data_IF_479173985175
#
_entry.id   IF_479173985175
#
_cell.length_a   1.000
_cell.length_b   1.000
_cell.length_c   1.000
_cell.angle_alpha   90.00
_cell.angle_beta   90.00
_cell.angle_gamma   90.00
#
_symmetry.space_group_name_H-M   'P 1'
#
loop_
_entity.id
_entity.type
_entity.pdbx_description
1 polymer ?
#
# COMPACT_ATOMS: atom_id res chain seq x y z
N UNK A 1 1.69 -7.53 -21.03
CA UNK A 1 2.25 -9.42 -19.99
C UNK A 1 2.14 -9.23 -18.87
N UNK A 2 1.35 -10.04 -18.31
CA UNK A 2 0.86 -10.56 -17.13
C UNK A 2 1.40 -10.96 -16.04
N UNK A 3 2.07 -9.62 -15.60
CA UNK A 3 3.03 -9.92 -14.53
C UNK A 3 2.74 -10.96 -13.11
N UNK A 4 2.78 -12.17 -12.81
CA UNK A 4 2.29 -12.71 -12.07
C UNK A 4 2.51 -12.25 -10.31
N UNK A 5 1.32 -11.87 -9.97
CA UNK A 5 1.12 -11.12 -8.77
C UNK A 5 1.94 -11.74 -7.46
N UNK A 6 2.46 -13.18 -7.44
CA UNK A 6 3.99 -13.50 -6.75
C UNK A 6 5.19 -13.08 -7.16
N UNK A 7 5.51 -12.28 -8.05
CA UNK A 7 6.53 -11.53 -8.28
C UNK A 7 7.47 -11.08 -7.55
N UNK A 8 7.07 -10.33 -6.26
CA UNK A 8 7.16 -9.57 -5.39
C UNK A 8 8.16 -10.23 -4.01
N UNK A 9 9.19 -9.68 -3.97
CA UNK A 9 9.69 -10.97 -2.39
C UNK A 9 9.23 -11.27 -1.35
N UNK A 10 7.92 -11.95 -1.11
CA UNK A 10 7.43 -12.06 0.09
C UNK A 10 7.11 -13.70 -0.23
N UNK A 11 7.93 -14.33 0.75
CA UNK A 11 7.75 -16.06 0.58
C UNK A 11 6.40 -16.81 0.38
N UNK A 12 6.22 -17.64 0.15
CA UNK A 12 4.88 -18.17 0.29
C UNK A 12 4.51 -18.58 1.20
N UNK A 13 5.16 -18.75 2.06
CA UNK A 13 4.75 -18.57 3.74
C UNK A 13 3.29 -16.81 3.99
N UNK A 14 4.17 -16.20 3.34
CA UNK A 14 3.60 -14.92 3.44
C UNK A 14 1.99 -14.70 2.86
N UNK A 15 2.41 -15.38 1.68
CA UNK A 15 0.86 -15.36 0.68
C UNK A 15 0.03 -16.59 1.46
N UNK A 16 0.08 -17.86 1.94
CA UNK A 16 -0.53 -18.64 2.85
C UNK A 16 -0.91 -17.84 4.00
N UNK A 17 -0.07 -17.02 4.29
CA UNK A 17 -1.07 -16.33 5.56
C UNK A 17 -1.98 -15.33 5.64
N UNK A 18 -1.55 -14.42 4.64
CA UNK A 18 -2.78 -13.26 3.95
C UNK A 18 -3.99 -14.50 3.17
N UNK A 19 -3.94 -15.59 2.61
CA UNK A 19 -4.91 -16.20 2.51
C UNK A 19 -6.02 -16.85 3.68
N UNK A 20 -5.31 -17.00 4.83
CA UNK A 20 -5.65 -17.13 6.17
C UNK A 20 -6.43 -16.15 6.73
N UNK A 21 -5.93 -14.97 6.43
CA UNK A 21 -6.39 -13.85 7.15
C UNK A 21 -7.46 -13.35 6.43
N UNK A 22 -7.89 -13.05 5.00
CA UNK A 22 -8.80 -13.40 3.64
C UNK A 22 -10.13 -13.73 4.33
N UNK A 23 -10.08 -15.67 5.03
CA UNK A 23 -10.86 -16.03 4.89
C UNK A 23 -11.43 -15.51 6.28
N UNK A 24 -11.25 -14.69 7.15
CA UNK A 24 -11.65 -14.43 8.22
C UNK A 24 -12.35 -12.75 8.37
N UNK A 25 -11.72 -11.93 7.24
CA UNK A 25 -12.65 -10.92 6.69
C UNK A 25 -11.26 -9.85 7.32
N UNK A 26 -9.75 -10.20 7.36
CA UNK A 26 -8.81 -9.33 7.37
C UNK A 26 -7.99 -9.50 6.15
N UNK A 27 -6.96 -9.06 5.98
CA UNK A 27 -6.02 -8.58 5.26
C UNK A 27 -4.54 -9.09 6.27
N UNK A 28 -3.58 -9.77 5.70
CA UNK A 28 -1.90 -9.84 6.24
C UNK A 28 -1.28 -8.97 5.73
N UNK A 29 -1.01 -8.03 6.68
CA UNK A 29 0.35 -6.98 5.95
C UNK A 29 1.65 -7.12 6.07
N UNK A 30 1.55 -6.96 4.83
CA UNK A 30 3.47 -7.38 4.49
C UNK A 30 4.38 -6.63 4.67
N UNK A 31 5.19 -6.28 5.24
CA UNK A 31 6.41 -5.47 5.19
C UNK A 31 7.76 -5.63 4.70
N UNK A 32 7.73 -4.70 3.32
CA UNK A 32 9.06 -5.10 2.52
C UNK A 32 10.19 -4.72 3.63
N UNK A 33 10.23 -3.90 4.61
CA UNK A 33 11.72 -3.60 5.57
C UNK A 33 11.73 -5.05 6.34
N UNK A 34 11.02 -6.10 6.16
CA UNK A 34 11.09 -7.25 7.17
C UNK A 34 11.32 -8.38 6.52
N UNK A 35 12.65 -9.57 7.05
CA UNK A 35 12.65 -10.63 6.94
C UNK A 35 11.34 -11.28 6.74
N UNK A 36 11.65 -11.80 5.48
CA UNK A 36 10.01 -12.98 4.93
C UNK A 36 8.95 -12.19 5.25
N UNK A 37 9.04 -10.60 5.10
CA UNK A 37 7.82 -9.89 4.64
C UNK A 37 6.65 -9.69 5.78
N UNK A 38 6.80 -10.32 7.09
CA UNK A 38 5.75 -10.50 7.70
C UNK A 38 6.08 -10.13 9.21
N UNK A 39 5.58 -8.99 9.70
CA UNK A 39 5.22 -8.35 10.62
C UNK A 39 3.97 -9.38 11.98
N UNK A 40 3.11 -10.04 11.63
CA UNK A 40 2.12 -10.79 12.28
C UNK A 40 1.11 -9.66 12.59
N UNK A 41 0.94 -8.65 12.11
CA UNK A 41 -0.17 -8.08 11.31
C UNK A 41 -1.12 -7.75 10.94
N UNK A 42 -2.61 -7.87 11.14
CA UNK A 42 -3.57 -7.79 9.88
C UNK A 42 -4.64 -6.61 9.89
N UNK A 43 -5.20 -6.05 8.64
CA UNK A 43 -6.21 -5.15 8.60
C UNK A 43 -7.53 -5.39 8.55
N UNK A 44 -8.34 -4.43 8.97
CA UNK A 44 -9.99 -5.22 8.84
C UNK A 44 -9.86 -5.30 6.77
N UNK A 45 -10.19 -6.10 6.54
CA UNK A 45 -10.70 -5.80 4.52
C UNK A 45 -11.08 -5.15 3.91
N UNK A 46 -12.33 -4.22 4.61
CA UNK A 46 -12.35 -3.36 4.31
C UNK A 46 -11.93 -2.28 4.54
N UNK A 47 -11.51 -1.85 5.40
CA UNK A 47 -10.47 -0.63 5.59
C UNK A 47 -9.20 -0.74 4.54
N UNK A 48 -8.55 -2.15 4.31
CA UNK A 48 -7.17 -2.47 3.69
C UNK A 48 -7.95 -1.52 1.98
N UNK A 49 -9.18 -2.30 1.37
CA UNK A 49 -9.18 -1.75 0.19
C UNK A 49 -9.55 -0.40 -0.13
N UNK A 50 -10.17 0.26 1.19
CA UNK A 50 -10.68 1.26 1.01
C UNK A 50 -9.21 2.23 0.79
N UNK A 51 -8.09 2.26 1.66
CA UNK A 51 -7.04 2.34 1.92
C UNK A 51 -6.00 2.23 0.34
N UNK A 52 -5.98 1.24 -0.33
CA UNK A 52 -5.38 0.63 -1.33
C UNK A 52 -5.84 1.22 -2.32
N UNK A 53 -7.37 1.25 -2.74
CA UNK A 53 -7.40 1.62 -4.11
C UNK A 53 -7.77 3.41 -4.27
N UNK A 54 -7.79 3.91 -3.11
CA UNK A 54 -7.45 5.60 -2.68
C UNK A 54 -5.79 5.48 -2.58
N UNK A 55 -4.54 4.84 -2.38
CA UNK A 55 -3.23 5.25 -2.89
C UNK A 55 -2.94 5.15 -4.29
N UNK A 56 -3.09 3.47 -4.85
CA UNK A 56 -3.57 3.47 -6.52
C UNK A 56 -4.15 4.28 -7.42
N UNK A 57 -5.29 4.80 -6.77
CA UNK A 57 -5.51 6.25 -7.72
C UNK A 57 -4.76 7.12 -7.26
N UNK A 58 -4.44 7.64 -6.67
CA UNK A 58 -3.43 8.86 -5.89
C UNK A 58 -2.60 8.67 -7.29
N UNK A 59 -1.42 7.74 -7.32
CA UNK A 59 -0.64 7.45 -7.80
C UNK A 59 -0.80 7.19 -9.44
N UNK A 60 -1.82 6.71 -9.74
CA UNK A 60 -2.54 6.86 -11.01
C UNK A 60 -2.87 7.76 -12.25
N UNK A 61 -2.73 9.22 -11.36
CA UNK A 61 -3.18 10.33 -11.40
C UNK A 61 -2.20 11.07 -12.38
N UNK A 62 -2.31 11.07 -13.92
CA UNK A 62 -1.33 11.06 -15.19
C UNK A 62 -0.96 12.40 -15.14
N UNK A 63 -1.34 13.87 -14.42
CA UNK A 63 -0.39 15.12 -14.27
C UNK A 63 0.18 15.48 -13.59
N UNK A 64 1.38 14.73 -12.90
CA UNK A 64 2.18 14.32 -12.48
C UNK A 64 3.64 14.73 -12.90
N UNK A 65 4.20 15.60 -13.14
CA UNK A 65 5.83 15.86 -13.95
C UNK A 65 6.27 15.03 -13.58
N UNK A 66 6.85 14.38 -12.60
CA UNK A 66 6.87 13.00 -12.72
C UNK A 66 6.87 11.59 -12.24
N UNK A 67 5.72 11.73 -12.33
CA UNK A 67 4.65 9.99 -11.73
C UNK A 67 4.63 9.45 -10.34
N UNK A 68 5.47 11.00 -9.68
CA UNK A 68 5.79 9.99 -8.22
C UNK A 68 4.98 11.44 -7.03
N UNK A 69 4.85 11.10 -5.76
CA UNK A 69 4.36 10.98 -4.73
C UNK A 69 4.90 11.31 -3.39
N UNK A 70 5.17 12.76 -2.73
CA UNK A 70 5.92 12.53 -1.54
C UNK A 70 4.91 11.28 -0.82
N UNK A 71 5.25 10.95 0.15
CA UNK A 71 4.38 10.10 1.34
C UNK A 71 4.18 10.80 2.13
N UNK A 72 4.55 12.10 2.58
CA UNK A 72 3.35 12.86 3.40
C UNK A 72 1.98 13.76 2.64
N UNK A 73 2.40 13.68 1.70
CA UNK A 73 1.26 13.93 0.63
C UNK A 73 0.12 13.00 0.58
N UNK A 74 0.18 11.99 0.23
CA UNK A 74 -0.20 10.76 0.03
C UNK A 74 -1.26 10.52 1.65
N UNK A 75 -0.16 11.04 2.81
CA UNK A 75 -0.71 10.19 3.81
C UNK A 75 -1.90 11.50 3.90
N UNK A 76 -1.87 13.15 3.81
CA UNK A 76 -2.66 13.95 4.08
C UNK A 76 -3.38 13.77 2.79
N UNK A 77 -3.69 13.28 1.91
CA UNK A 77 -4.71 12.90 0.97
C UNK A 77 -5.93 11.65 1.24
N UNK A 78 -4.75 10.45 2.60
CA UNK A 78 -6.18 9.04 2.45
C UNK A 78 -6.61 10.38 3.58
N UNK A 79 -5.88 11.10 4.46
CA UNK A 79 -6.61 11.45 5.64
C UNK A 79 -8.27 12.27 5.17
N UNK A 80 -7.94 13.17 4.11
CA UNK A 80 -8.95 13.99 3.28
C UNK A 80 -10.13 13.27 3.00
N UNK A 81 -9.83 12.36 2.35
CA UNK A 81 -10.38 11.53 1.37
C UNK A 81 -11.59 9.95 2.37
N UNK A 82 -10.75 9.74 3.38
CA UNK A 82 -11.16 8.90 4.36
C UNK A 82 -11.54 8.81 5.62
N UNK A 83 -10.94 10.18 6.11
CA UNK A 83 -11.08 10.46 7.41
C UNK A 83 -12.40 10.13 8.14
N UNK A 84 -13.46 10.58 7.48
CA UNK A 84 -14.60 10.62 7.66
C UNK A 84 -15.71 9.30 7.23
N UNK A 85 -15.01 8.76 6.90
CA UNK A 85 -15.65 7.42 6.06
C UNK A 85 -15.99 6.53 7.57
N UNK A 86 -17.32 6.05 7.82
CA UNK A 86 -17.54 5.15 8.50
C UNK A 86 -16.75 3.72 8.86
N UNK A 87 -15.53 2.96 8.23
CA UNK A 87 -14.86 2.11 8.24
C UNK A 87 -13.81 2.64 9.29
N UNK A 88 -13.67 3.88 9.08
CA UNK A 88 -12.43 4.64 10.19
C UNK A 88 -13.70 5.84 11.56
N UNK A 89 -13.79 4.88 12.28
CA UNK A 89 -14.94 5.76 13.54
C UNK A 89 -13.42 6.26 14.16
N UNK A 90 -12.43 5.97 14.24
CA UNK A 90 -11.66 7.38 14.99
C UNK A 90 -10.64 8.09 14.01
N UNK A 91 -10.88 7.67 12.76
CA UNK A 91 -10.54 9.08 11.57
C UNK A 91 -9.10 9.30 11.42
N UNK A 92 -8.59 8.39 12.02
CA UNK A 92 -6.58 8.68 12.13
C UNK A 92 -6.20 7.84 11.35
N UNK A 93 -5.73 8.31 10.21
CA UNK A 93 -5.27 7.24 8.93
C UNK A 93 -3.88 7.29 8.48
N UNK A 94 -3.30 7.85 9.19
CA UNK A 94 -1.44 7.82 9.10
C UNK A 94 -1.19 6.46 9.11
N UNK A 95 -1.42 6.07 9.87
CA UNK A 95 -0.93 4.72 10.12
C UNK A 95 -1.58 3.35 9.14
N UNK A 96 -2.73 3.51 8.87
CA UNK A 96 -3.55 2.71 7.79
C UNK A 96 -2.61 3.02 6.00
N UNK A 97 -2.62 4.26 6.14
CA UNK A 97 -1.55 4.69 4.94
C UNK A 97 -0.47 4.19 4.85
N UNK A 98 0.67 4.49 5.72
CA UNK A 98 1.95 3.96 6.18
C UNK A 98 1.88 2.25 5.70
N UNK A 99 1.07 1.61 6.18
CA UNK A 99 1.13 0.12 6.15
C UNK A 99 0.55 -0.61 4.92
N UNK A 100 -0.94 -0.03 4.82
CA UNK A 100 -1.02 -0.12 3.34
C UNK A 100 0.15 0.15 1.97
N UNK A 101 1.00 1.27 2.42
CA UNK A 101 2.18 1.04 1.76
C UNK A 101 3.28 0.67 1.46
N UNK A 102 3.34 0.21 2.46
CA UNK A 102 4.15 -0.62 2.52
C UNK A 102 3.94 -2.48 2.33
N UNK A 103 2.94 -2.68 2.31
CA UNK A 103 2.14 -3.89 1.85
C UNK A 103 2.27 -4.09 0.34
N UNK A 104 1.87 -2.62 -0.16
CA UNK A 104 1.68 -2.71 -1.42
C UNK A 104 3.43 -2.40 -1.94
N UNK A 105 4.59 -2.07 -1.10
CA UNK A 105 5.75 -2.50 -2.08
C UNK A 105 6.01 -3.83 -1.94
N UNK A 106 5.61 -4.37 -0.68
CA UNK A 106 5.96 -5.82 -0.53
C UNK A 106 5.25 -6.68 -1.85
N UNK A 107 4.00 -6.30 -2.16
CA UNK A 107 2.87 -6.79 -3.16
C UNK A 107 3.81 -6.31 -4.65
N UNK A 108 4.77 -6.06 -4.87
CA UNK A 108 5.22 -5.37 -5.95
C UNK A 108 4.46 -4.20 -7.01
N UNK A 109 3.64 -3.43 -5.98
CA UNK A 109 2.91 -2.90 -6.45
C UNK A 109 3.11 -0.88 -7.03
N UNK A 110 3.80 -0.91 -5.26
CA UNK A 110 4.02 0.46 -5.27
C UNK A 110 5.92 0.29 -5.11
N UNK A 111 7.07 1.61 -5.32
CA UNK A 111 8.25 1.20 -5.17
C UNK A 111 8.32 3.23 -4.41
N UNK A 112 9.30 2.67 -3.83
CA UNK A 112 10.26 3.62 -3.08
C UNK A 112 11.29 4.36 -4.24
N UNK A 113 11.22 5.96 -4.63
CA UNK A 113 11.99 6.63 -5.41
C UNK A 113 13.49 6.43 -4.57
N UNK A 114 14.85 5.99 -5.31
CA UNK A 114 15.58 6.05 -4.38
C UNK A 114 16.43 7.26 -4.34
N UNK A 115 16.67 7.76 -3.02
CA UNK A 115 17.86 9.01 -2.88
C UNK A 115 16.95 10.08 -2.65
N UNK A 116 15.72 9.99 -2.81
CA UNK A 116 14.98 10.63 -2.06
C UNK A 116 14.55 11.64 -0.69
N UNK A 117 15.03 12.42 -0.24
CA UNK A 117 14.32 13.39 1.12
C UNK A 117 13.29 14.97 0.35
N UNK A 118 12.32 14.41 1.05
CA UNK A 118 11.23 13.50 1.67
C UNK A 118 10.95 12.54 0.89
N UNK A 119 10.61 11.30 1.56
CA UNK A 119 10.38 9.79 0.57
C UNK A 119 9.36 10.01 -0.90
N UNK A 120 9.44 10.03 -1.98
CA UNK A 120 8.46 9.71 -2.42
C UNK A 120 8.70 8.62 -3.21
N UNK A 121 7.01 8.20 -3.93
CA UNK A 121 6.74 6.82 -4.74
C UNK A 121 6.01 6.80 -5.59
N UNK A 122 5.96 5.95 -5.93
CA UNK A 122 5.79 5.41 -7.76
C UNK A 122 4.81 4.22 -7.73
N UNK A 123 3.89 4.15 -8.85
CA UNK A 123 3.48 2.27 -9.37
C UNK A 123 4.76 2.04 -9.72
N UNK A 124 5.16 0.59 -9.75
CA UNK A 124 6.46 -0.27 -10.53
C UNK A 124 5.75 -0.11 -11.70
N UNK A 125 5.12 -0.04 -12.47
CA UNK A 125 4.98 -0.04 -14.01
C UNK A 125 4.19 1.24 -14.38
N UNK A 126 4.65 2.48 -13.51
CA UNK A 126 3.80 3.55 -14.32
C UNK A 126 4.69 3.94 -15.89
N UNK A 127 3.49 4.12 -16.94
CA UNK A 127 4.29 4.15 -17.99
C UNK A 127 5.28 5.57 -18.23
N UNK A 128 6.25 5.25 -18.22
CA UNK A 128 7.38 6.14 -18.66
C UNK A 128 7.20 7.64 -19.46
N UNK A 129 7.41 8.40 -18.99
CA UNK A 129 6.72 9.48 -19.77
C UNK A 129 7.57 10.05 -21.25
#
# INVERSE_FOLDING_TARGET
MSSDPHSAPVPDSAWLADDLARERGRVEIFNATRPGGLDGWTMDLQQYELVRTHILAVLATPDRSDGTVLLKDLVASTQDHLGEHSAFPKGRLRNYCTYTKVDLEARGLVERVPGTSPQRIRLVNAPSP
#
